data_IF_353617023509
#
_entry.id   IF_353617023509
#
_cell.length_a   1.000
_cell.length_b   1.000
_cell.length_c   1.000
_cell.angle_alpha   90.00
_cell.angle_beta   90.00
_cell.angle_gamma   90.00
#
_symmetry.space_group_name_H-M   'P 1'
#
loop_
_entity.id
_entity.type
_entity.pdbx_description
1 polymer ?
#
# COMPACT_ATOMS: atom_id res chain seq x y z
N UNK A 1 -1.91 33.08 -11.89
CA UNK A 1 -3.18 33.68 -10.71
C UNK A 1 -2.78 32.78 -9.42
N UNK A 2 -2.44 31.14 -9.59
CA UNK A 2 -2.31 30.44 -8.19
C UNK A 2 -0.72 30.76 -7.81
N UNK A 3 0.57 31.21 -8.36
CA UNK A 3 1.44 31.41 -7.85
C UNK A 3 1.83 32.75 -7.01
N UNK A 4 0.67 33.59 -7.22
CA UNK A 4 0.33 34.91 -6.57
C UNK A 4 -0.44 34.68 -4.74
N UNK A 5 -1.00 33.36 -5.20
CA UNK A 5 -1.77 33.12 -3.82
C UNK A 5 -0.87 31.79 -3.43
N UNK A 6 0.77 31.83 -3.12
CA UNK A 6 1.32 31.01 -2.81
C UNK A 6 1.37 29.70 -2.85
N UNK A 7 0.27 29.25 -4.11
CA UNK A 7 0.64 27.83 -4.43
C UNK A 7 1.73 27.73 -5.74
N UNK A 8 2.45 26.97 -5.68
CA UNK A 8 3.36 26.61 -6.73
C UNK A 8 3.30 24.94 -7.54
N UNK A 9 3.29 24.53 -8.81
CA UNK A 9 3.00 23.85 -9.41
C UNK A 9 4.66 23.57 -10.08
N UNK A 10 5.11 22.24 -10.04
CA UNK A 10 6.06 22.16 -10.88
C UNK A 10 5.70 21.01 -11.30
N UNK A 11 5.81 20.74 -12.68
CA UNK A 11 5.17 19.65 -13.38
C UNK A 11 6.22 19.23 -14.91
N UNK A 12 7.60 19.40 -15.07
CA UNK A 12 8.03 19.56 -16.01
C UNK A 12 9.58 19.27 -15.69
N UNK A 13 10.45 19.38 -16.78
CA UNK A 13 11.89 19.68 -16.52
C UNK A 13 12.30 20.58 -16.49
N UNK A 14 11.80 21.86 -17.03
CA UNK A 14 12.36 23.23 -17.13
C UNK A 14 12.44 23.84 -15.68
N UNK A 15 10.91 23.69 -15.59
CA UNK A 15 10.59 24.66 -14.04
C UNK A 15 11.35 23.78 -12.76
N UNK A 16 11.29 22.55 -13.23
CA UNK A 16 11.80 21.88 -12.19
C UNK A 16 13.42 22.02 -11.51
N UNK A 17 14.15 23.02 -12.82
CA UNK A 17 15.29 23.84 -12.43
C UNK A 17 15.59 25.12 -11.70
N UNK A 18 14.26 25.50 -11.83
CA UNK A 18 13.72 26.88 -10.92
C UNK A 18 13.42 26.83 -9.51
N UNK A 19 14.29 26.71 -8.46
CA UNK A 19 13.52 26.34 -7.35
C UNK A 19 12.65 27.50 -6.60
N UNK A 20 11.46 26.85 -5.72
CA UNK A 20 11.09 27.79 -5.05
C UNK A 20 11.69 28.13 -3.63
N UNK A 21 12.25 29.33 -3.78
CA UNK A 21 12.72 30.26 -2.36
C UNK A 21 11.87 30.38 -1.52
N UNK A 22 12.01 30.33 -0.49
CA UNK A 22 11.41 30.75 0.96
C UNK A 22 12.51 31.59 2.05
N UNK A 23 12.78 32.77 2.34
CA UNK A 23 13.20 33.12 3.11
C UNK A 23 12.92 32.56 4.38
N UNK A 24 13.68 32.56 5.51
CA UNK A 24 13.20 32.24 6.81
C UNK A 24 14.58 32.63 7.81
N UNK A 25 13.73 32.85 9.51
CA UNK A 25 15.05 33.47 10.01
C UNK A 25 15.93 32.27 10.47
N UNK A 26 15.45 31.15 10.75
CA UNK A 26 16.17 29.90 11.12
C UNK A 26 16.99 29.31 10.03
N UNK A 27 16.51 29.06 8.79
CA UNK A 27 17.26 28.39 7.85
C UNK A 27 18.25 29.57 6.65
N UNK A 28 17.79 30.72 6.89
CA UNK A 28 17.84 31.83 5.37
C UNK A 28 16.98 31.29 4.27
N UNK A 29 18.14 31.10 3.12
CA UNK A 29 17.10 31.18 2.30
C UNK A 29 16.85 29.50 1.98
N UNK A 30 15.51 29.15 1.95
CA UNK A 30 15.56 27.29 1.52
C UNK A 30 15.14 27.11 0.32
N UNK A 31 15.59 27.02 -0.57
CA UNK A 31 14.95 26.58 -2.04
C UNK A 31 14.26 25.01 -2.40
N UNK A 32 13.59 25.10 -2.55
CA UNK A 32 12.59 23.46 -3.02
C UNK A 32 12.65 23.43 -4.61
N UNK A 33 13.28 21.95 -4.76
CA UNK A 33 13.18 21.75 -6.23
C UNK A 33 11.90 20.20 -6.02
N UNK A 34 11.01 20.89 -7.12
CA UNK A 34 10.05 19.94 -7.24
C UNK A 34 10.47 18.96 -8.88
N UNK A 35 10.90 17.65 -8.35
CA UNK A 35 11.05 16.87 -9.30
C UNK A 35 10.30 16.00 -10.27
N UNK A 36 9.49 16.09 -11.38
CA UNK A 36 8.44 15.27 -11.81
C UNK A 36 8.46 13.97 -11.62
N UNK A 37 7.00 12.66 -11.11
CA UNK A 37 7.66 11.74 -12.13
C UNK A 37 7.83 11.37 -13.52
N UNK A 38 9.07 10.67 -13.64
CA UNK A 38 9.68 10.37 -15.07
C UNK A 38 9.82 9.07 -15.40
N UNK A 39 9.54 8.74 -16.60
CA UNK A 39 9.81 7.77 -17.26
C UNK A 39 11.46 7.77 -18.29
N UNK A 40 12.15 6.93 -18.24
CA UNK A 40 13.42 6.81 -18.48
C UNK A 40 13.07 7.50 -20.36
N UNK A 41 12.38 6.94 -20.86
CA UNK A 41 12.16 7.44 -22.24
C UNK A 41 12.21 8.85 -22.19
N UNK A 42 11.70 9.30 -21.24
CA UNK A 42 10.97 10.92 -21.73
C UNK A 42 12.50 12.00 -21.15
N UNK A 43 13.00 11.30 -20.15
CA UNK A 43 14.63 11.84 -19.69
C UNK A 43 15.27 11.81 -20.90
N UNK A 44 15.63 10.48 -21.15
CA UNK A 44 16.50 10.52 -22.58
C UNK A 44 15.73 11.30 -23.80
N UNK A 45 14.44 11.68 -24.18
CA UNK A 45 13.97 12.56 -25.36
C UNK A 45 14.34 13.76 -25.21
N UNK A 46 14.21 14.30 -23.72
CA UNK A 46 14.40 15.83 -23.42
C UNK A 46 15.86 16.19 -23.36
N UNK A 47 16.88 15.02 -22.75
CA UNK A 47 18.00 15.97 -22.50
C UNK A 47 19.19 15.12 -23.26
N UNK A 48 18.52 13.92 -24.58
CA UNK A 48 19.49 13.72 -25.27
C UNK A 48 20.07 12.16 -25.01
N UNK A 49 20.20 12.41 -23.60
CA UNK A 49 21.35 11.47 -23.01
C UNK A 49 20.87 10.19 -22.82
N UNK A 50 21.89 8.79 -22.56
CA UNK A 50 21.40 7.58 -23.01
C UNK A 50 21.06 6.59 -21.61
N UNK A 51 20.11 7.75 -21.16
CA UNK A 51 19.14 7.27 -20.07
C UNK A 51 18.42 5.49 -20.46
N UNK A 52 18.32 4.66 -19.74
CA UNK A 52 17.66 3.58 -19.93
C UNK A 52 16.83 3.16 -18.96
N UNK A 53 17.43 3.32 -17.29
CA UNK A 53 16.27 2.84 -16.54
C UNK A 53 16.03 4.00 -15.71
N UNK A 54 14.92 3.49 -14.37
CA UNK A 54 14.48 4.66 -13.97
C UNK A 54 15.93 5.56 -12.47
N UNK A 55 16.79 4.38 -12.07
CA UNK A 55 17.91 4.90 -11.57
C UNK A 55 18.91 5.91 -12.22
N UNK A 56 19.35 5.35 -13.77
CA UNK A 56 19.50 6.27 -14.14
C UNK A 56 19.32 7.95 -14.82
N UNK A 57 18.02 7.46 -14.68
CA UNK A 57 16.63 9.12 -15.01
C UNK A 57 17.14 9.84 -13.98
N UNK A 58 16.51 8.91 -12.38
CA UNK A 58 16.66 10.20 -11.26
C UNK A 58 18.44 10.62 -11.04
N UNK A 59 18.98 9.91 -11.36
CA UNK A 59 20.99 10.15 -11.28
C UNK A 59 20.90 11.60 -12.33
N UNK A 60 20.65 11.43 -13.66
CA UNK A 60 20.82 12.80 -13.95
C UNK A 60 20.01 14.05 -13.59
N UNK A 61 18.55 13.95 -13.53
CA UNK A 61 17.52 14.36 -13.21
C UNK A 61 18.43 15.43 -11.64
N UNK A 62 18.90 14.47 -10.69
CA UNK A 62 19.20 15.11 -9.38
C UNK A 62 20.39 16.02 -10.06
N UNK A 63 21.68 15.39 -10.51
CA UNK A 63 22.60 15.72 -10.55
C UNK A 63 22.41 17.22 -11.66
N UNK A 64 21.44 17.44 -12.28
CA UNK A 64 20.75 18.84 -13.11
C UNK A 64 20.80 19.78 -11.80
N UNK A 65 19.79 19.28 -11.25
CA UNK A 65 19.05 20.26 -10.00
C UNK A 65 20.48 20.24 -9.61
N UNK A 66 21.15 19.79 -8.94
CA UNK A 66 22.51 20.15 -8.45
C UNK A 66 23.46 21.38 -8.55
N UNK A 67 23.63 21.03 -10.26
CA UNK A 67 24.45 22.22 -10.81
C UNK A 67 23.67 23.45 -10.86
N UNK A 68 22.51 23.56 -10.04
CA UNK A 68 21.38 24.91 -10.14
C UNK A 68 21.53 25.38 -8.49
N UNK A 69 22.18 24.62 -7.67
CA UNK A 69 22.86 25.12 -6.02
C UNK A 69 23.74 26.42 -6.04
N UNK A 70 23.01 27.18 -4.69
CA UNK A 70 23.72 28.59 -4.68
C UNK A 70 23.92 28.40 -3.34
N UNK A 71 25.21 28.58 -2.77
CA UNK A 71 26.06 28.50 -1.34
C UNK A 71 25.28 29.04 -0.50
N UNK A 72 24.37 29.70 -0.86
CA UNK A 72 23.41 30.54 0.44
C UNK A 72 22.66 29.92 0.71
N UNK A 73 21.89 28.55 -0.25
CA UNK A 73 20.75 28.07 0.01
C UNK A 73 21.11 26.72 0.55
N UNK A 74 19.69 26.40 1.58
CA UNK A 74 19.62 24.84 1.87
C UNK A 74 18.29 24.24 0.71
N UNK A 75 18.72 23.30 0.44
CA UNK A 75 18.17 22.86 -1.15
C UNK A 75 17.83 21.08 -0.57
N UNK A 76 15.95 21.54 -0.85
CA UNK A 76 14.80 20.48 -0.72
C UNK A 76 14.54 19.83 -1.94
N UNK A 77 14.54 18.96 -1.80
CA UNK A 77 14.14 17.84 -2.78
C UNK A 77 12.59 17.66 -2.74
N UNK A 78 11.86 17.83 -3.51
CA UNK A 78 10.41 17.03 -3.49
C UNK A 78 10.51 15.99 -4.81
N UNK A 79 10.39 15.06 -4.77
CA UNK A 79 10.00 13.61 -5.09
C UNK A 79 9.20 12.62 -5.53
N UNK A 80 8.75 11.98 -6.25
CA UNK A 80 8.11 10.92 -6.57
C UNK A 80 8.67 9.53 -6.82
N UNK A 81 9.08 8.39 -6.37
CA UNK A 81 10.15 7.39 -6.95
C UNK A 81 10.19 6.14 -6.43
N UNK A 82 10.25 5.07 -6.45
CA UNK A 82 10.73 4.64 -5.80
C UNK A 82 12.25 3.70 -5.09
N UNK A 83 12.36 4.74 -4.12
CA UNK A 83 13.99 4.04 -3.28
C UNK A 83 14.13 2.69 -3.24
N UNK A 84 15.06 1.86 -3.81
CA UNK A 84 15.63 0.73 -3.70
C UNK A 84 15.74 0.26 -1.70
N UNK A 85 15.19 -1.07 -1.66
CA UNK A 85 14.83 -1.41 -0.26
C UNK A 85 13.95 -0.83 0.73
N UNK A 86 13.14 0.51 -0.14
CA UNK A 86 12.01 0.94 0.92
C UNK A 86 10.72 -0.23 0.66
N UNK A 87 10.08 0.04 1.71
CA UNK A 87 8.51 -1.11 2.18
C UNK A 87 7.61 -0.51 1.18
N UNK A 88 6.90 -1.48 0.69
CA UNK A 88 5.64 -1.66 -0.11
C UNK A 88 4.17 -2.03 0.63
N UNK A 89 3.68 -1.42 0.34
CA UNK A 89 1.80 -1.46 0.92
C UNK A 89 1.12 -2.21 -0.27
N UNK A 90 0.25 -3.16 0.16
CA UNK A 90 -0.45 -3.90 -0.83
C UNK A 90 -1.27 -3.20 -1.97
N UNK A 91 -1.83 -1.87 -1.38
CA UNK A 91 -2.74 -0.66 -1.69
C UNK A 91 -1.93 -0.29 -3.15
N UNK A 92 -0.33 0.06 -3.31
CA UNK A 92 0.50 0.68 -4.17
C UNK A 92 0.61 -0.23 -5.14
N UNK A 93 0.37 0.45 -6.82
CA UNK A 93 0.78 -0.24 -7.53
C UNK A 93 1.96 -0.46 -8.25
N UNK A 94 2.32 -1.75 -8.53
CA UNK A 94 3.49 -2.04 -9.04
C UNK A 94 4.05 -0.95 -10.10
N UNK A 95 5.02 -0.20 -10.13
CA UNK A 95 4.93 0.56 -11.68
C UNK A 95 6.09 -0.44 -12.43
N UNK A 96 6.64 -1.54 -11.88
CA UNK A 96 7.22 -2.15 -12.87
C UNK A 96 7.17 -3.71 -12.36
N UNK A 97 7.66 -4.75 -13.49
CA UNK A 97 7.87 -5.90 -12.74
C UNK A 97 9.22 -6.41 -12.56
N UNK A 98 9.49 -6.77 -11.58
CA UNK A 98 11.13 -7.05 -11.15
C UNK A 98 11.62 -5.54 -10.87
N UNK A 99 11.05 -5.17 -10.13
CA UNK A 99 11.78 -3.95 -9.77
C UNK A 99 12.81 -2.81 -10.71
N UNK A 100 12.43 -2.87 -11.73
CA UNK A 100 13.12 -1.65 -12.46
C UNK A 100 12.86 -0.38 -12.79
N UNK A 101 11.47 0.18 -11.97
CA UNK A 101 11.67 1.55 -11.18
C UNK A 101 12.46 1.41 -10.02
N UNK A 102 12.84 1.08 -9.55
CA UNK A 102 14.04 1.09 -8.87
C UNK A 102 15.34 2.21 -8.43
N UNK A 103 15.14 3.12 -7.54
CA UNK A 103 16.31 4.11 -7.60
C UNK A 103 17.01 4.32 -6.53
N UNK A 104 18.59 4.45 -6.18
CA UNK A 104 19.53 4.87 -5.14
C UNK A 104 18.96 5.97 -4.97
N UNK A 105 19.34 5.81 -3.27
CA UNK A 105 19.38 7.22 -2.23
C UNK A 105 20.25 7.60 -2.80
N UNK A 106 21.64 7.24 -3.14
CA UNK A 106 22.58 7.61 -3.31
C UNK A 106 22.43 9.12 -4.30
N UNK A 107 21.73 9.13 -4.89
CA UNK A 107 21.58 10.31 -5.80
C UNK A 107 20.64 11.40 -5.47
N UNK A 108 20.64 11.68 -4.21
CA UNK A 108 19.91 12.39 -3.39
C UNK A 108 20.86 12.66 -2.22
N UNK A 109 22.07 12.73 -2.11
CA UNK A 109 22.98 12.79 -0.90
C UNK A 109 23.24 14.10 -0.38
N UNK A 110 23.18 14.86 -1.94
CA UNK A 110 23.54 16.46 -1.75
C UNK A 110 22.33 17.39 -1.16
N UNK A 111 21.49 17.34 -0.81
CA UNK A 111 20.41 17.73 -0.92
C UNK A 111 19.90 17.56 1.23
N UNK A 112 20.11 18.95 1.40
CA UNK A 112 19.17 19.11 2.71
C UNK A 112 18.14 17.81 3.40
N UNK A 113 17.41 18.44 2.57
CA UNK A 113 16.10 17.43 3.29
C UNK A 113 15.63 16.57 1.92
N UNK A 114 14.78 15.53 1.74
CA UNK A 114 14.02 15.05 0.63
C UNK A 114 12.68 14.05 1.22
N UNK A 115 12.08 14.96 0.26
CA UNK A 115 10.33 14.82 0.45
C UNK A 115 10.32 13.94 -0.61
N UNK A 116 10.00 12.54 0.30
CA UNK A 116 9.41 11.68 -1.42
C UNK A 116 7.75 11.24 -0.88
N UNK A 117 7.45 11.38 -1.88
CA UNK A 117 5.99 10.31 -2.72
C UNK A 117 6.46 9.02 -3.56
N UNK A 118 5.39 8.56 -3.23
CA UNK A 118 4.71 6.98 -3.80
C UNK A 118 4.01 6.42 -3.18
N UNK A 119 5.05 5.49 -1.53
CA UNK A 119 4.66 4.64 -0.66
C UNK A 119 4.06 5.04 0.36
N UNK A 120 2.86 4.15 0.88
CA UNK A 120 1.78 4.84 1.94
C UNK A 120 2.50 4.45 3.30
N UNK A 121 3.56 3.72 3.37
CA UNK A 121 3.96 3.68 5.15
C UNK A 121 5.21 4.88 5.33
N UNK A 122 5.01 5.48 6.23
CA UNK A 122 6.11 6.93 6.31
C UNK A 122 7.33 5.82 7.08
N UNK A 123 8.23 6.14 6.41
CA UNK A 123 9.73 5.76 6.17
C UNK A 123 10.75 6.97 5.91
N UNK A 124 11.94 6.34 6.47
CA UNK A 124 13.06 7.07 5.75
C UNK A 124 14.19 5.93 5.34
N UNK A 125 14.99 6.49 4.57
CA UNK A 125 15.78 5.33 3.54
C UNK A 125 17.12 5.53 3.22
N UNK A 126 18.31 5.58 3.91
CA UNK A 126 19.62 5.09 3.45
C UNK A 126 19.80 6.40 4.14
N UNK A 127 19.38 7.77 4.66
CA UNK A 127 19.95 8.71 5.22
C UNK A 127 18.55 9.14 6.06
N UNK A 128 19.04 9.88 7.31
CA UNK A 128 17.03 10.69 8.16
C UNK A 128 16.64 11.47 7.38
N UNK A 129 17.39 12.14 6.33
CA UNK A 129 16.42 13.37 6.07
C UNK A 129 16.10 13.05 4.62
N UNK A 130 16.09 11.21 3.70
CA UNK A 130 15.23 10.99 2.88
C UNK A 130 13.76 10.15 3.32
N UNK A 131 13.01 10.48 3.53
CA UNK A 131 11.25 10.34 3.84
C UNK A 131 10.55 10.06 2.87
N UNK A 132 9.78 9.11 3.48
CA UNK A 132 8.64 9.09 2.34
C UNK A 132 7.53 9.70 3.80
N UNK A 133 6.62 10.54 4.01
CA UNK A 133 5.68 10.67 4.12
C UNK A 133 4.49 9.84 4.67
N UNK A 134 4.67 8.62 3.97
CA UNK A 134 3.28 7.81 3.50
C UNK A 134 1.85 8.52 3.57
N UNK A 135 1.10 8.19 3.04
CA UNK A 135 -0.27 8.40 3.51
C UNK A 135 -1.27 8.39 4.64
N UNK A 136 -2.09 9.59 4.44
CA UNK A 136 -2.75 10.31 5.92
C UNK A 136 -3.82 9.08 6.49
N UNK A 137 -4.38 8.07 5.44
CA UNK A 137 -5.40 7.06 5.70
C UNK A 137 -4.95 6.01 5.10
N UNK A 138 -5.32 4.48 5.91
CA UNK A 138 -5.13 3.04 5.08
C UNK A 138 -5.87 3.24 4.19
N UNK A 139 -5.35 2.47 2.93
CA UNK A 139 -5.86 1.76 1.77
C UNK A 139 -6.34 0.43 1.41
N UNK A 140 -5.13 -0.14 2.59
CA UNK A 140 -5.20 -1.96 2.17
C UNK A 140 -5.43 -2.49 3.82
N UNK A 141 -5.90 -3.52 4.02
CA UNK A 141 -5.35 -4.53 5.21
C UNK A 141 -4.16 -4.92 5.27
N UNK A 142 -3.25 -4.86 4.26
CA UNK A 142 -1.64 -4.69 5.10
C UNK A 142 -1.06 -3.53 5.32
N UNK A 143 -1.73 -2.55 5.18
CA UNK A 143 -1.52 -1.28 6.21
C UNK A 143 -2.03 -1.14 7.86
N UNK A 144 -2.88 -2.36 8.11
CA UNK A 144 -3.73 -2.08 9.21
C UNK A 144 -2.56 -1.54 10.46
N UNK A 145 -1.13 -1.97 10.94
CA UNK A 145 -0.28 -1.68 11.39
C UNK A 145 0.58 -0.32 11.29
N UNK A 146 0.41 0.23 10.18
CA UNK A 146 1.03 1.49 10.20
C UNK A 146 0.21 2.24 10.82
N UNK A 147 1.17 3.58 11.49
CA UNK A 147 0.86 4.60 12.02
C UNK A 147 0.84 5.39 10.64
N UNK A 148 -0.77 6.29 10.64
CA UNK A 148 -0.53 7.27 9.53
C UNK A 148 -0.58 7.94 10.05
N UNK A 149 -0.40 9.72 9.47
CA UNK A 149 -0.10 10.81 10.01
C UNK A 149 0.62 11.66 9.14
N UNK A 150 1.99 12.61 9.00
CA UNK A 150 2.51 13.69 8.43
C UNK A 150 3.88 13.98 9.40
N UNK A 151 4.84 14.29 8.77
CA UNK A 151 6.40 14.68 9.46
C UNK A 151 6.76 16.23 9.04
N UNK A 152 6.61 16.42 10.61
CA UNK A 152 7.15 17.60 11.13
C UNK A 152 9.04 17.59 10.63
N UNK A 153 8.95 19.14 9.98
CA UNK A 153 10.75 18.89 9.80
C UNK A 153 11.11 20.14 10.15
N UNK A 154 12.08 19.64 10.85
CA UNK A 154 13.37 21.04 11.44
C UNK A 154 14.32 21.11 10.20
N UNK A 155 14.54 22.35 9.80
CA UNK A 155 15.74 22.82 8.72
C UNK A 155 16.06 24.17 9.68
N UNK A 156 17.68 23.92 9.33
CA UNK A 156 18.24 25.74 9.85
C UNK A 156 19.45 25.50 9.18
N UNK A 157 20.03 27.05 9.47
CA UNK A 157 21.47 26.52 8.98
C UNK A 157 21.87 25.46 10.49
N UNK A 158 22.76 24.71 9.56
CA UNK A 158 23.38 24.67 8.70
C UNK A 158 22.90 23.01 7.31
N UNK A 159 21.57 22.73 8.10
CA UNK A 159 20.71 22.14 7.05
C UNK A 159 19.73 21.17 7.90
N UNK A 160 19.37 19.97 7.78
CA UNK A 160 18.58 19.03 8.48
C UNK A 160 18.90 19.26 10.08
N UNK A 161 18.08 18.98 10.76
CA UNK A 161 18.29 19.33 12.24
C UNK A 161 17.60 18.52 12.87
N UNK A 162 16.06 17.79 12.32
CA UNK A 162 15.40 16.80 12.30
C UNK A 162 13.78 16.44 12.09
N UNK A 163 13.73 15.35 12.13
CA UNK A 163 12.20 14.99 11.93
C UNK A 163 11.57 14.10 13.17
N UNK A 164 9.42 14.31 13.09
CA UNK A 164 9.31 13.97 14.06
C UNK A 164 7.98 13.87 13.45
N UNK A 165 7.45 12.30 13.42
CA UNK A 165 5.82 12.04 12.80
C UNK A 165 5.11 12.40 13.50
N UNK A 166 4.02 12.93 13.28
CA UNK A 166 2.74 13.44 14.21
C UNK A 166 1.74 12.58 13.61
N UNK A 167 1.47 11.44 14.31
CA UNK A 167 0.19 10.29 13.96
C UNK A 167 -1.49 11.14 13.80
N UNK A 168 -1.87 10.81 13.12
CA UNK A 168 -3.25 11.03 12.84
C UNK A 168 -4.28 9.73 13.25
N UNK A 169 -5.36 9.73 14.10
CA UNK A 169 -6.24 9.13 14.35
C UNK A 169 -7.34 8.74 13.18
N UNK A 170 -7.59 8.01 12.31
CA UNK A 170 -9.02 7.90 11.48
C UNK A 170 -10.25 7.61 12.72
N UNK A 171 -11.01 8.42 11.70
CA UNK A 171 -12.54 7.84 12.13
C UNK A 171 -12.86 6.70 12.56
N UNK A 172 -12.66 6.08 11.43
CA UNK A 172 -12.83 4.25 11.53
C UNK A 172 -11.13 4.00 11.05
N UNK A 173 -10.67 2.71 12.14
CA UNK A 173 -9.53 2.18 11.64
C UNK A 173 -9.93 1.02 10.54
N UNK A 174 -8.68 0.14 10.04
CA UNK A 174 -9.00 -0.53 9.16
C UNK A 174 -8.17 -2.18 10.53
N UNK A 175 -9.23 -3.06 10.58
CA UNK A 175 -8.56 -4.24 11.13
C UNK A 175 -9.01 -5.82 10.41
N UNK A 176 -7.79 -6.14 10.66
CA UNK A 176 -8.12 -8.03 10.56
C UNK A 176 -8.51 -9.03 11.41
N UNK A 177 -9.77 -9.25 11.74
CA UNK A 177 -10.08 -10.05 12.36
C UNK A 177 -10.10 -11.63 12.33
N UNK A 178 -9.66 -12.19 13.14
CA UNK A 178 -9.55 -14.19 12.78
C UNK A 178 -10.15 -14.73 13.90
N UNK A 179 -10.91 -15.65 13.08
CA UNK A 179 -11.45 -16.73 14.46
C UNK A 179 -12.86 -17.18 13.75
N UNK A 180 -13.14 -18.13 14.35
CA UNK A 180 -14.77 -19.00 14.23
C UNK A 180 -15.54 -18.17 13.76
N UNK A 181 -16.92 -18.30 13.56
CA UNK A 181 -17.24 -17.38 13.13
C UNK A 181 -18.51 -16.91 14.28
N UNK A 182 -18.88 -17.64 15.40
CA UNK A 182 -19.44 -18.18 16.46
C UNK A 182 -18.80 -17.23 17.89
N UNK A 183 -17.02 -16.97 17.51
CA UNK A 183 -16.32 -16.51 18.53
C UNK A 183 -16.37 -15.03 17.77
N UNK A 184 -16.15 -14.77 16.64
CA UNK A 184 -16.14 -13.09 15.99
C UNK A 184 -17.68 -12.91 16.29
N UNK A 185 -18.34 -13.06 16.42
CA UNK A 185 -19.89 -12.68 16.86
C UNK A 185 -20.11 -12.52 18.64
N UNK A 186 -19.39 -13.04 19.34
CA UNK A 186 -19.21 -13.36 20.32
C UNK A 186 -18.47 -11.29 20.54
N UNK A 187 -17.22 -11.84 20.45
CA UNK A 187 -16.38 -10.56 20.22
C UNK A 187 -17.13 -9.13 19.99
N UNK A 188 -17.93 -9.19 18.74
CA UNK A 188 -18.33 -8.08 18.30
C UNK A 188 -19.59 -7.00 19.11
N UNK A 189 -20.52 -8.13 19.67
CA UNK A 189 -21.02 -7.43 20.83
C UNK A 189 -20.65 -6.57 21.61
N UNK A 190 -19.32 -7.12 22.12
CA UNK A 190 -18.45 -6.04 23.10
C UNK A 190 -17.19 -4.85 22.63
N UNK A 191 -17.04 -5.66 21.28
CA UNK A 191 -15.88 -4.79 21.07
C UNK A 191 -16.52 -2.69 20.41
N UNK A 192 -15.93 -1.91 21.22
CA UNK A 192 -15.94 -0.76 21.57
C UNK A 192 -15.55 -0.02 19.79
N UNK A 193 -14.79 -0.82 18.96
CA UNK A 193 -14.66 -0.24 17.49
C UNK A 193 -15.46 -1.13 16.79
N UNK A 194 -16.72 -1.82 16.85
CA UNK A 194 -17.41 -2.41 16.00
C UNK A 194 -17.20 -2.04 14.27
N UNK A 195 -17.72 -0.49 14.24
CA UNK A 195 -17.71 0.28 13.63
C UNK A 195 -16.21 0.30 12.46
N UNK A 196 -15.15 -0.24 12.83
CA UNK A 196 -13.71 0.13 11.78
C UNK A 196 -14.84 -0.65 10.94
N UNK A 197 -13.52 -0.79 10.02
CA UNK A 197 -13.52 -1.34 8.77
C UNK A 197 -12.52 -2.57 8.77
N UNK A 198 -13.31 -3.71 8.57
CA UNK A 198 -13.07 -4.98 8.35
C UNK A 198 -12.26 -6.14 7.55
N UNK A 199 -11.46 -6.70 7.84
CA UNK A 199 -11.28 -8.24 7.05
C UNK A 199 -11.28 -9.23 8.05
N UNK A 200 -12.29 -9.76 7.52
CA UNK A 200 -12.60 -11.28 8.55
C UNK A 200 -12.10 -12.21 7.66
N UNK A 201 -11.42 -13.32 8.63
CA UNK A 201 -10.75 -14.78 8.76
C UNK A 201 -11.44 -15.67 9.17
N UNK A 202 -12.14 -16.17 8.46
CA UNK A 202 -12.91 -17.67 9.18
C UNK A 202 -11.99 -18.65 9.13
N UNK A 203 -11.73 -19.42 10.25
CA UNK A 203 -11.12 -20.32 10.47
C UNK A 203 -11.92 -21.66 10.27
N UNK A 204 -13.40 -21.43 10.14
CA UNK A 204 -14.12 -22.50 10.70
C UNK A 204 -13.58 -23.52 8.99
N UNK A 205 -13.88 -24.57 9.80
CA UNK A 205 -13.63 -25.99 8.72
C UNK A 205 -14.86 -26.41 7.72
N UNK A 206 -16.03 -25.88 7.87
CA UNK A 206 -17.08 -26.52 7.45
C UNK A 206 -17.63 -25.04 6.29
N UNK A 207 -18.59 -25.51 5.14
CA UNK A 207 -18.99 -24.41 4.94
C UNK A 207 -20.40 -23.96 5.93
N UNK A 208 -20.33 -22.34 5.59
CA UNK A 208 -21.28 -21.56 6.60
C UNK A 208 -22.09 -20.80 5.64
N UNK A 209 -23.31 -20.68 5.97
CA UNK A 209 -24.35 -20.14 5.38
C UNK A 209 -24.62 -18.42 5.62
N UNK A 210 -24.58 -17.66 4.73
CA UNK A 210 -24.94 -15.93 4.82
C UNK A 210 -23.79 -15.66 5.94
N UNK A 211 -22.50 -15.95 5.78
CA UNK A 211 -21.56 -15.23 6.99
C UNK A 211 -21.27 -13.63 6.88
N UNK A 212 -21.58 -13.19 5.46
CA UNK A 212 -21.38 -11.37 5.72
C UNK A 212 -22.43 -10.69 6.53
N UNK A 213 -23.81 -11.66 6.48
CA UNK A 213 -25.18 -11.02 6.68
C UNK A 213 -24.82 -11.58 8.25
N UNK A 214 -24.54 -12.74 8.95
CA UNK A 214 -24.27 -12.76 10.02
C UNK A 214 -23.47 -11.62 11.05
N UNK A 215 -22.08 -11.51 10.32
CA UNK A 215 -21.21 -10.75 10.78
C UNK A 215 -21.58 -9.22 10.80
N UNK A 216 -22.52 -8.93 9.82
CA UNK A 216 -22.58 -6.93 9.89
C UNK A 216 -23.86 -6.49 11.25
N UNK A 217 -24.84 -8.30 11.51
CA UNK A 217 -25.26 -7.88 12.54
C UNK A 217 -24.35 -7.48 14.03
N UNK A 218 -22.83 -7.70 14.03
CA UNK A 218 -22.29 -7.37 15.24
C UNK A 218 -21.30 -6.01 14.36
N UNK A 219 -20.73 -6.05 13.56
CA UNK A 219 -19.78 -5.74 12.81
C UNK A 219 -20.00 -5.04 11.24
N UNK A 220 -20.58 -3.62 11.68
CA UNK A 220 -21.56 -2.71 10.22
C UNK A 220 -20.63 -3.16 9.27
N UNK A 221 -19.17 -2.51 8.97
CA UNK A 221 -18.27 -2.37 8.22
C UNK A 221 -17.24 -3.18 8.05
N UNK A 222 -17.33 -4.89 7.72
CA UNK A 222 -17.21 -5.78 7.35
C UNK A 222 -16.74 -5.43 5.47
N UNK A 223 -15.61 -5.27 5.06
CA UNK A 223 -15.47 -4.79 3.98
C UNK A 223 -15.15 -6.14 3.07
N UNK A 224 -14.24 -7.14 3.36
CA UNK A 224 -13.87 -8.07 2.82
C UNK A 224 -14.17 -9.63 4.09
N UNK A 225 -13.75 -10.80 3.35
CA UNK A 225 -14.06 -12.36 4.05
C UNK A 225 -13.31 -13.26 2.83
N UNK A 226 -12.28 -13.35 3.87
CA UNK A 226 -11.61 -14.67 3.65
C UNK A 226 -11.76 -15.65 4.51
N UNK A 227 -11.98 -17.34 3.74
CA UNK A 227 -11.63 -18.54 4.45
C UNK A 227 -10.52 -19.36 4.44
N UNK A 228 -9.33 -19.04 4.87
CA UNK A 228 -7.99 -19.50 4.09
C UNK A 228 -7.90 -21.07 4.91
N UNK A 229 -8.97 -21.58 5.68
CA UNK A 229 -9.17 -22.72 6.26
C UNK A 229 -9.37 -23.62 4.65
N UNK A 230 -10.23 -23.19 4.18
CA UNK A 230 -10.36 -24.02 2.83
C UNK A 230 -9.19 -23.85 1.65
N UNK A 231 -8.11 -23.01 1.58
CA UNK A 231 -6.81 -23.22 0.64
C UNK A 231 -5.79 -23.88 1.40
N UNK A 232 -6.21 -24.41 2.65
CA UNK A 232 -4.60 -25.06 3.47
C UNK A 232 -4.99 -26.29 2.77
N UNK A 233 -4.61 -26.84 1.65
CA UNK A 233 -4.76 -28.52 1.01
C UNK A 233 -4.05 -28.47 -0.45
N UNK A 234 -3.50 -26.78 -0.94
CA UNK A 234 -2.82 -27.43 -2.18
C UNK A 234 -1.16 -27.48 -2.19
N UNK A 235 -1.31 -28.42 -1.91
CA UNK A 235 0.23 -29.31 -2.31
C UNK A 235 0.30 -29.83 -3.61
N UNK A 236 1.66 -29.52 -4.65
CA UNK A 236 1.04 -30.33 -5.77
C UNK A 236 1.59 -31.70 -6.21
N UNK A 237 0.35 -33.05 -5.87
CA UNK A 237 -0.19 -33.02 -6.89
C UNK A 237 -1.53 -34.02 -6.43
N UNK A 238 -2.43 -34.36 -7.59
CA UNK A 238 -3.56 -34.63 -7.14
C UNK A 238 -5.21 -33.67 -7.30
N UNK A 239 -4.74 -32.76 -7.82
CA UNK A 239 -5.43 -31.64 -7.81
C UNK A 239 -6.82 -31.58 -7.55
N UNK A 240 -7.39 -32.18 -8.98
CA UNK A 240 -9.16 -32.59 -9.71
C UNK A 240 -9.28 -33.64 -8.85
N UNK A 241 -9.28 -34.87 -8.36
CA UNK A 241 -9.82 -35.48 -7.18
C UNK A 241 -10.11 -35.02 -5.91
N UNK A 242 -9.04 -33.86 -5.12
CA UNK A 242 -8.90 -33.32 -4.23
C UNK A 242 -10.40 -32.30 -4.23
N UNK A 243 -10.00 -31.31 -5.79
CA UNK A 243 -11.30 -30.42 -5.27
C UNK A 243 -12.35 -30.72 -5.77
N UNK A 244 -12.67 -31.95 -6.28
CA UNK A 244 -14.05 -32.60 -6.70
C UNK A 244 -14.41 -32.94 -5.08
N UNK A 245 -13.63 -33.57 -4.20
CA UNK A 245 -14.06 -33.72 -2.88
C UNK A 245 -14.61 -32.49 -1.92
N UNK A 246 -13.44 -32.02 -2.13
CA UNK A 246 -13.88 -30.34 -1.65
C UNK A 246 -15.19 -29.25 -2.28
N UNK A 247 -15.88 -29.58 -2.98
CA UNK A 247 -17.19 -29.21 -3.72
C UNK A 247 -17.65 -29.99 -3.48
N UNK A 248 -17.80 -31.41 -3.09
CA UNK A 248 -18.60 -32.54 -2.28
C UNK A 248 -19.40 -32.02 -0.91
N UNK A 249 -17.98 -32.29 -0.30
CA UNK A 249 -18.25 -31.78 1.10
C UNK A 249 -18.59 -30.30 1.82
N UNK A 250 -18.42 -28.91 0.45
CA UNK A 250 -18.80 -28.04 0.76
C UNK A 250 -20.42 -27.90 0.53
N UNK A 251 -20.85 -28.90 -0.36
CA UNK A 251 -22.44 -28.97 -0.40
C UNK A 251 -23.15 -29.70 0.63
N UNK A 252 -22.45 -30.78 1.22
CA UNK A 252 -22.85 -31.75 2.28
C UNK A 252 -23.02 -30.03 3.44
N UNK A 253 -22.13 -29.46 3.97
CA UNK A 253 -22.25 -28.77 4.97
C UNK A 253 -23.05 -27.75 4.35
N UNK A 254 -23.23 -27.36 2.85
CA UNK A 254 -24.20 -26.31 2.89
C UNK A 254 -25.43 -27.14 3.17
N UNK A 255 -25.73 -28.07 2.81
CA UNK A 255 -27.09 -28.86 2.44
C UNK A 255 -27.99 -29.46 4.00
N UNK A 256 -26.41 -29.30 5.24
CA UNK A 256 -26.44 -29.73 6.61
C UNK A 256 -27.38 -28.57 7.27
N UNK A 257 -26.28 -27.37 7.14
CA UNK A 257 -27.16 -25.90 7.30
C UNK A 257 -28.24 -25.47 6.91
N UNK A 258 -28.62 -25.83 5.60
CA UNK A 258 -29.79 -25.47 4.93
C UNK A 258 -31.47 -26.22 5.05
N UNK A 259 -31.12 -27.19 5.67
CA UNK A 259 -32.41 -28.54 5.56
C UNK A 259 -32.32 -29.07 6.74
N UNK A 260 -31.24 -28.63 7.85
CA UNK A 260 -31.24 -29.44 9.25
C UNK A 260 -30.87 -30.96 9.76
N UNK A 261 -30.30 -31.51 8.40
CA UNK A 261 -30.71 -32.64 8.33
C UNK A 261 -29.11 -33.07 7.12
N UNK A 262 -28.76 -34.27 7.83
CA UNK A 262 -27.50 -34.85 5.94
C UNK A 262 -28.04 -34.95 4.85
N UNK A 263 -27.50 -35.36 4.00
CA UNK A 263 -27.88 -35.61 2.98
C UNK A 263 -28.01 -37.17 2.96
N UNK A 264 -28.82 -38.00 2.74
CA UNK A 264 -29.30 -39.65 2.30
C UNK A 264 -28.35 -40.05 1.24
N UNK A 265 -27.36 -41.42 1.32
CA UNK A 265 -26.78 -41.89 0.63
C UNK A 265 -27.19 -41.64 -0.79
N UNK A 266 -28.43 -41.94 -1.24
CA UNK A 266 -28.90 -41.53 -2.54
C UNK A 266 -28.48 -40.03 -3.39
N UNK A 267 -29.01 -39.06 -2.13
CA UNK A 267 -28.53 -37.56 -2.43
C UNK A 267 -26.91 -37.26 -2.48
N UNK A 268 -26.06 -37.79 -1.75
CA UNK A 268 -24.58 -38.02 -2.04
C UNK A 268 -24.31 -38.39 -3.48
N UNK A 269 -24.38 -39.69 -4.04
CA UNK A 269 -24.62 -40.19 -5.14
C UNK A 269 -24.93 -39.46 -6.36
N UNK A 270 -25.98 -39.13 -6.03
CA UNK A 270 -26.35 -38.01 -7.46
C UNK A 270 -25.77 -36.45 -7.47
N UNK A 271 -25.25 -35.84 -6.40
CA UNK A 271 -24.86 -34.49 -6.49
C UNK A 271 -23.04 -35.14 -6.76
N UNK A 272 -22.53 -36.27 -6.09
CA UNK A 272 -21.44 -36.56 -7.23
C UNK A 272 -21.12 -37.04 -8.11
N UNK A 273 -21.80 -37.49 -8.78
CA UNK A 273 -22.48 -37.31 -10.27
C UNK A 273 -22.25 -36.73 -11.32
N UNK A 274 -23.06 -35.53 -10.73
CA UNK A 274 -23.56 -34.23 -11.42
C UNK A 274 -21.96 -33.28 -10.98
N UNK A 275 -21.14 -33.36 -10.47
CA UNK A 275 -19.77 -32.67 -9.75
C UNK A 275 -18.96 -33.38 -10.77
N UNK A 276 -19.24 -34.91 -10.89
CA UNK A 276 -18.12 -35.42 -12.22
C UNK A 276 -18.36 -35.04 -13.86
N UNK A 277 -19.82 -34.79 -13.69
CA UNK A 277 -19.86 -34.70 -14.84
C UNK A 277 -19.29 -33.11 -15.69
N UNK A 278 -19.52 -32.38 -14.53
CA UNK A 278 -19.22 -30.99 -15.07
C UNK A 278 -17.44 -30.74 -15.04
N UNK A 279 -16.96 -31.94 -14.29
CA UNK A 279 -15.53 -31.63 -14.63
C UNK A 279 -14.74 -32.31 -15.35
N UNK A 280 -15.28 -32.82 -16.05
CA UNK A 280 -15.43 -33.86 -17.78
C UNK A 280 -15.50 -32.79 -19.44
N UNK A 281 -16.53 -31.54 -18.50
CA UNK A 281 -16.22 -30.52 -19.83
C UNK A 281 -15.17 -29.70 -19.95
#
# INVERSE_FOLDING_TARGET
>A
QMKRSGLHIISNFEDMLTPVVIETKAAGHVAFYGMPYNDPEQVRYVYKEPVSTHDEAHKLLAEKITEQFQSEHRNILISHCFVDGAIESESERPLSIGGSDRVSHEHFLNFDYVALGHLHQPQEKGEEYIRYSGSLMKYSFGEQNQKKGFTLVEIGKDGFIGAEHIELTAPHEMRIVEGELEQILEWGKTDPKNEDYLLVRLMDKHAILNPMEKLRTVYPNVLHLEKPGMLIGVEQEMAQAKLARSEIDMFKDFFAEAQDSELSNEQEQAISNIIKQLSQQ
#
